data_IF_794381645676
#
_entry.id   IF_794381645676
#
_cell.length_a   1.000
_cell.length_b   1.000
_cell.length_c   1.000
_cell.angle_alpha   90.00
_cell.angle_beta   90.00
_cell.angle_gamma   90.00
#
_symmetry.space_group_name_H-M   'P 1'
#
loop_
_entity.id
_entity.type
_entity.pdbx_description
1 polymer ?
#
# COMPACT_ATOMS: atom_id res chain seq x y z
N UNK A 1 13.99 -2.34 5.74
CA UNK A 1 14.22 -2.61 4.11
C UNK A 1 13.48 -1.28 3.50
N UNK A 2 11.79 -1.35 3.77
CA UNK A 2 11.53 -0.53 2.92
C UNK A 2 11.59 1.01 3.55
N UNK A 3 11.63 1.60 4.63
CA UNK A 3 11.90 2.58 5.06
C UNK A 3 12.98 2.82 4.81
N UNK A 4 14.54 2.01 4.81
CA UNK A 4 15.30 2.35 4.80
C UNK A 4 16.14 2.65 3.32
N UNK A 5 15.30 2.08 2.02
CA UNK A 5 15.58 2.28 0.76
C UNK A 5 14.63 3.83 0.72
N UNK A 6 13.35 3.77 1.15
CA UNK A 6 12.92 5.13 0.67
C UNK A 6 14.18 6.37 1.54
N UNK A 7 14.94 6.50 2.54
CA UNK A 7 15.87 7.01 3.02
C UNK A 7 16.93 7.33 2.16
N UNK A 8 17.07 5.93 1.67
CA UNK A 8 18.52 6.13 0.60
C UNK A 8 17.73 6.63 -0.54
N UNK A 9 16.83 6.57 -1.03
CA UNK A 9 16.26 7.22 -2.59
C UNK A 9 16.02 8.71 -2.43
N UNK A 10 16.19 9.70 -1.23
CA UNK A 10 15.33 10.84 -0.60
C UNK A 10 13.96 10.55 -0.82
N UNK A 11 13.78 10.02 -0.42
CA UNK A 11 12.39 10.03 0.06
C UNK A 11 11.74 9.78 1.38
N UNK A 12 10.41 10.44 1.92
CA UNK A 12 10.93 10.38 3.35
C UNK A 12 9.28 9.49 3.58
N UNK A 13 9.16 8.79 4.78
CA UNK A 13 7.77 8.48 5.19
C UNK A 13 6.71 9.73 5.26
N UNK A 14 5.59 9.45 5.24
CA UNK A 14 4.39 10.43 5.51
C UNK A 14 4.12 10.35 7.06
N UNK A 15 4.16 11.74 7.64
CA UNK A 15 3.70 11.79 9.16
C UNK A 15 2.28 12.17 9.28
N UNK A 16 1.75 10.76 9.28
CA UNK A 16 0.02 10.67 9.22
C UNK A 16 -0.68 12.04 10.28
N UNK A 17 -1.53 12.16 9.90
CA UNK A 17 -2.61 13.32 10.56
C UNK A 17 -3.08 12.42 11.82
N UNK A 18 -3.11 13.73 13.10
CA UNK A 18 -4.15 12.70 14.21
C UNK A 18 -5.22 12.57 14.08
N UNK A 19 -6.03 13.02 12.86
CA UNK A 19 -6.95 12.74 12.76
C UNK A 19 -7.31 11.40 12.28
N UNK A 20 -6.35 11.44 11.60
CA UNK A 20 -6.05 10.08 9.88
C UNK A 20 -5.77 8.67 11.20
N UNK A 21 -5.15 8.90 12.14
CA UNK A 21 -4.40 8.32 13.42
C UNK A 21 -6.03 7.76 14.36
N UNK A 22 -6.59 8.48 14.87
CA UNK A 22 -7.82 8.84 15.69
C UNK A 22 -8.67 8.24 14.45
N UNK A 23 -8.78 8.08 13.41
CA UNK A 23 -9.93 7.45 12.95
C UNK A 23 -9.58 5.73 12.27
N UNK A 24 -8.31 5.62 12.48
CA UNK A 24 -7.75 4.09 12.18
C UNK A 24 -7.69 3.04 13.51
N UNK A 25 -7.27 4.13 14.80
CA UNK A 25 -7.36 3.68 16.14
C UNK A 25 -9.05 3.23 16.53
N UNK A 26 -10.24 3.78 16.37
CA UNK A 26 -11.54 3.82 16.34
C UNK A 26 -12.16 2.23 15.74
N UNK A 27 -11.25 1.83 15.07
CA UNK A 27 -11.51 0.68 14.26
C UNK A 27 -10.49 -0.38 14.63
N UNK A 28 -9.20 -0.17 15.05
CA UNK A 28 -8.18 -0.76 15.28
C UNK A 28 -7.83 -1.29 16.98
N UNK A 29 -7.61 -2.82 16.58
CA UNK A 29 -7.40 -2.81 18.34
C UNK A 29 -5.98 -2.06 18.85
N UNK A 30 -5.77 -2.22 20.03
CA UNK A 30 -4.54 -1.36 20.78
C UNK A 30 -3.16 -1.91 20.42
N UNK A 31 -3.69 -3.48 20.01
CA UNK A 31 -2.03 -3.88 20.27
C UNK A 31 -1.74 -3.42 17.95
N UNK A 32 -2.50 -2.92 17.83
CA UNK A 32 -1.74 -2.91 15.99
C UNK A 32 -0.37 -1.31 16.02
N UNK A 33 0.12 -1.20 15.25
CA UNK A 33 1.02 -0.31 14.97
C UNK A 33 0.33 0.53 14.16
N UNK A 34 -0.13 1.37 14.44
CA UNK A 34 -1.08 2.66 13.95
C UNK A 34 -0.01 3.96 13.01
N UNK A 35 1.04 3.75 13.35
CA UNK A 35 2.05 4.77 13.02
C UNK A 35 2.53 4.43 11.42
N UNK A 36 3.40 5.20 10.56
CA UNK A 36 3.82 4.83 9.37
C UNK A 36 5.31 4.13 10.13
N UNK A 37 5.39 3.14 9.24
CA UNK A 37 4.37 1.88 8.55
C UNK A 37 3.25 1.73 9.10
N UNK A 38 2.19 1.21 8.57
CA UNK A 38 1.06 0.79 9.40
C UNK A 38 0.89 -0.56 9.16
N UNK A 39 0.93 -1.10 10.28
CA UNK A 39 0.69 -2.70 10.59
C UNK A 39 -0.52 -3.13 11.09
N UNK A 40 -1.53 -4.24 10.64
CA UNK A 40 -2.83 -4.39 11.07
C UNK A 40 -2.78 -6.05 11.67
N UNK A 41 -1.58 -6.25 11.22
CA UNK A 41 -1.78 -7.77 11.76
C UNK A 41 -2.74 -8.90 11.42
N UNK A 42 -2.89 -9.76 12.02
CA UNK A 42 -4.53 -10.10 11.70
C UNK A 42 -5.53 -8.78 11.56
N UNK A 43 -5.72 -8.16 12.27
CA UNK A 43 -6.90 -7.12 12.27
C UNK A 43 -7.52 -6.47 10.90
N UNK A 44 -6.40 -6.90 10.33
CA UNK A 44 -6.64 -6.21 8.61
C UNK A 44 -7.89 -7.11 8.23
N UNK A 45 -8.30 -8.48 8.66
CA UNK A 45 -9.46 -9.10 8.24
C UNK A 45 -11.02 -8.10 8.25
N UNK A 46 -11.17 -6.87 9.16
CA UNK A 46 -12.37 -6.43 9.78
C UNK A 46 -11.97 -5.08 9.69
N UNK A 47 -10.63 -4.57 9.59
CA UNK A 47 -10.40 -2.98 10.04
C UNK A 47 -9.07 -2.68 8.61
N UNK A 48 -9.14 -3.52 7.34
CA UNK A 48 -8.53 -2.55 6.58
C UNK A 48 -9.06 -1.78 5.60
N UNK A 49 -10.29 -2.06 5.21
CA UNK A 49 -11.12 -1.21 4.31
C UNK A 49 -11.20 0.72 5.30
N UNK A 50 -11.85 0.41 6.72
CA UNK A 50 -11.65 2.31 7.19
C UNK A 50 -10.34 2.38 7.41
N UNK A 51 -9.27 1.48 7.38
CA UNK A 51 -7.55 2.03 7.61
C UNK A 51 -7.49 2.60 6.64
N UNK A 52 -7.78 2.14 5.29
CA UNK A 52 -6.98 2.61 4.30
C UNK A 52 -7.81 3.94 3.35
N UNK A 53 -9.09 3.90 3.91
CA UNK A 53 -10.05 5.31 3.45
C UNK A 53 -9.05 6.61 4.83
N UNK A 54 -8.70 6.34 5.78
CA UNK A 54 -8.58 7.18 6.39
C UNK A 54 -6.80 7.32 6.19
N UNK A 55 -5.86 6.92 5.33
CA UNK A 55 -4.94 6.99 4.78
C UNK A 55 -5.47 7.55 3.69
N UNK A 56 -6.08 6.90 2.76
CA UNK A 56 -5.90 7.81 1.20
C UNK A 56 -6.53 9.29 1.36
N UNK A 57 -7.18 9.87 2.22
CA UNK A 57 -7.98 10.92 2.63
C UNK A 57 -7.11 11.62 3.42
N UNK A 58 -5.97 11.01 4.17
CA UNK A 58 -4.45 12.20 4.50
C UNK A 58 -4.12 12.65 3.72
N UNK A 59 -4.21 14.06 3.89
CA UNK A 59 -3.50 15.14 2.57
C UNK A 59 -1.38 14.96 3.30
N UNK A 60 -1.29 14.55 3.91
CA UNK A 60 0.29 14.12 4.26
C UNK A 60 0.53 13.19 3.34
N UNK A 61 -0.15 12.27 3.06
CA UNK A 61 0.00 10.90 2.39
C UNK A 61 0.05 11.35 0.70
N UNK A 62 1.00 11.15 -0.44
CA UNK A 62 1.11 11.78 -1.26
C UNK A 62 0.86 10.46 -2.07
N UNK A 63 1.33 9.43 -1.16
CA UNK A 63 1.17 7.48 -2.14
C UNK A 63 1.39 6.31 -1.46
N UNK A 64 0.98 5.30 -1.82
CA UNK A 64 0.97 4.17 -0.51
C UNK A 64 1.52 2.99 -1.51
N UNK A 65 2.39 2.63 -0.46
CA UNK A 65 3.33 1.48 -1.23
C UNK A 65 2.89 -0.07 0.11
N UNK A 66 1.61 -0.58 -0.89
CA UNK A 66 1.22 -2.13 0.28
C UNK A 66 2.52 -3.14 -0.02
N UNK A 67 2.57 -3.60 1.11
CA UNK A 67 3.97 -5.11 1.61
C UNK A 67 2.95 -5.98 1.41
N UNK A 68 2.56 -6.87 0.32
CA UNK A 68 1.97 -8.25 0.33
C UNK A 68 2.94 -9.24 1.11
N UNK A 69 2.54 -9.63 1.98
CA UNK A 69 3.48 -10.64 2.69
C UNK A 69 2.68 -12.39 2.85
N UNK A 70 2.17 -12.68 2.38
CA UNK A 70 1.22 -13.72 2.73
C UNK A 70 1.80 -15.19 2.29
N UNK A 71 2.00 -15.90 2.81
CA UNK A 71 2.98 -17.15 1.86
C UNK A 71 1.11 -18.32 1.83
N UNK A 72 2.46 -18.65 0.38
CA UNK A 72 1.35 -19.69 -0.56
C UNK A 72 0.49 -20.74 0.26
N UNK A 73 0.65 -21.48 1.03
CA UNK A 73 0.05 -22.58 1.85
C UNK A 73 -1.05 -21.83 2.29
N UNK A 74 -1.21 -20.60 3.19
CA UNK A 74 -2.81 -19.89 3.77
C UNK A 74 -3.46 -19.53 2.47
N UNK A 75 -3.28 -19.40 1.38
CA UNK A 75 -3.50 -18.34 0.29
C UNK A 75 -4.69 -19.89 -0.37
N UNK A 76 -3.95 -20.66 -0.31
CA UNK A 76 -4.52 -21.78 -1.48
C UNK A 76 -5.24 -22.51 -0.01
N UNK A 77 -5.19 -22.88 1.16
CA UNK A 77 -6.14 -23.62 1.92
C UNK A 77 -7.56 -22.65 2.14
N UNK A 78 -7.19 -21.37 2.10
CA UNK A 78 -8.42 -20.24 2.74
C UNK A 78 -8.94 -19.98 1.31
N UNK A 79 -8.58 -20.38 0.01
CA UNK A 79 -9.50 -19.47 -1.02
C UNK A 79 -9.83 -18.52 -1.33
N UNK A 80 -9.15 -17.54 -0.35
CA UNK A 80 -9.51 -16.22 -0.43
C UNK A 80 -9.21 -15.88 -2.05
N UNK A 81 -10.03 -14.72 -2.55
CA UNK A 81 -10.18 -13.79 -3.33
C UNK A 81 -9.64 -12.48 -3.12
N UNK A 82 -8.30 -12.14 -4.12
CA UNK A 82 -7.70 -10.92 -3.93
C UNK A 82 -8.89 -9.88 -4.60
N UNK A 83 -9.64 -10.21 -5.49
CA UNK A 83 -10.64 -9.11 -6.07
C UNK A 83 -11.06 -8.21 -5.46
N UNK A 84 -11.11 -8.03 -4.30
CA UNK A 84 -12.35 -7.02 -3.57
C UNK A 84 -11.06 -6.33 -2.79
N UNK A 85 -10.15 -6.64 -2.61
CA UNK A 85 -8.83 -5.75 -1.83
C UNK A 85 -8.39 -5.33 -2.95
N UNK A 86 -8.50 -5.53 -4.26
CA UNK A 86 -7.55 -4.61 -5.28
C UNK A 86 -8.80 -3.97 -5.66
N UNK A 87 -9.93 -4.19 -5.81
CA UNK A 87 -11.01 -2.99 -6.01
C UNK A 87 -10.81 -2.15 -4.87
N UNK A 88 -11.27 -2.16 -3.96
CA UNK A 88 -10.96 -1.09 -2.55
C UNK A 88 -9.23 -0.19 -3.43
N UNK A 89 -8.54 -0.71 -3.63
CA UNK A 89 -7.64 -0.05 -3.50
C UNK A 89 -7.79 0.73 -4.33
N UNK A 90 -7.89 0.17 -5.61
CA UNK A 90 -8.26 0.85 -7.16
C UNK A 90 -9.24 1.95 -7.22
N UNK A 91 -10.17 1.95 -6.10
CA UNK A 91 -11.21 2.96 -5.81
C UNK A 91 -10.97 3.51 -5.11
N UNK A 92 -10.10 3.79 -4.16
CA UNK A 92 -9.25 4.76 -3.11
C UNK A 92 -8.04 5.65 -4.29
N UNK A 93 -7.23 4.80 -4.62
CA UNK A 93 -6.24 5.25 -5.74
C UNK A 93 -6.95 6.47 -6.38
N UNK A 94 -7.78 6.27 -7.09
CA UNK A 94 -8.36 6.56 -8.64
C UNK A 94 -9.56 7.87 -7.70
N UNK A 95 -10.19 8.12 -6.68
CA UNK A 95 -10.85 9.28 -5.78
C UNK A 95 -9.94 10.17 -5.06
N UNK A 96 -8.73 9.49 -4.57
CA UNK A 96 -8.15 10.60 -4.24
C UNK A 96 -7.18 10.93 -4.75
N UNK A 97 -6.83 10.49 -6.24
CA UNK A 97 -5.59 10.65 -6.98
C UNK A 97 -4.21 10.17 -6.60
N UNK A 98 -4.03 9.32 -5.48
CA UNK A 98 -2.83 8.92 -4.91
C UNK A 98 -2.37 7.62 -5.76
N UNK A 99 -1.10 7.75 -6.50
CA UNK A 99 -0.63 6.83 -6.68
C UNK A 99 -0.25 5.05 -6.02
N UNK A 100 -0.64 3.94 -6.11
CA UNK A 100 0.02 2.99 -5.22
C UNK A 100 0.54 1.89 -6.25
N UNK A 101 1.82 1.00 -4.89
CA UNK A 101 2.25 0.17 -6.02
C UNK A 101 1.95 -1.21 -4.60
N UNK A 102 1.97 -2.47 -5.22
CA UNK A 102 2.11 -3.62 -4.42
C UNK A 102 3.17 -3.81 -4.82
N UNK A 103 3.73 -4.10 -3.36
CA UNK A 103 5.00 -4.89 -3.57
C UNK A 103 4.92 -6.10 -2.55
N UNK A 104 4.97 -7.50 -3.80
CA UNK A 104 5.03 -8.79 -3.09
C UNK A 104 6.10 -9.66 -2.65
N UNK A 105 6.08 -10.03 -1.38
CA UNK A 105 7.29 -10.93 -0.97
C UNK A 105 6.50 -12.76 -1.12
N UNK A 106 7.42 -13.12 -1.32
CA UNK A 106 6.52 -14.51 -1.68
C UNK A 106 7.74 -15.58 -2.65
N UNK A 107 6.90 -16.48 -2.46
CA UNK A 107 7.16 -17.52 -4.23
C UNK A 107 6.92 -16.78 -5.45
N UNK A 108 7.20 -17.38 -6.29
CA UNK A 108 6.98 -16.98 -7.68
C UNK A 108 4.86 -17.29 -7.89
N UNK A 109 4.60 -18.08 -7.79
CA UNK A 109 3.23 -18.51 -7.33
C UNK A 109 2.86 -16.96 -6.57
N UNK A 110 2.84 -16.65 -5.38
CA UNK A 110 2.56 -15.46 -4.70
C UNK A 110 2.66 -14.45 -5.10
N UNK A 111 3.60 -14.31 -6.13
CA UNK A 111 3.66 -12.98 -6.99
C UNK A 111 2.56 -13.01 -8.40
N UNK A 112 2.19 -14.48 -8.75
CA UNK A 112 1.48 -14.31 -10.20
C UNK A 112 0.07 -14.49 -9.88
N UNK A 113 -0.06 -14.95 -8.62
CA UNK A 113 -1.54 -15.01 -8.12
C UNK A 113 -2.03 -13.06 -7.82
N UNK A 114 -1.09 -12.57 -6.96
CA UNK A 114 -1.30 -11.29 -6.90
C UNK A 114 -1.40 -9.92 -8.35
N UNK A 115 0.11 -10.73 -9.44
CA UNK A 115 -0.35 -9.90 -10.25
C UNK A 115 -1.21 -9.98 -11.34
N UNK A 116 -1.98 -11.65 -11.63
CA UNK A 116 -2.39 -11.77 -12.81
C UNK A 116 -4.22 -10.68 -13.03
N UNK A 117 -4.55 -10.83 -11.17
CA UNK A 117 -5.72 -10.27 -11.13
C UNK A 117 -5.54 -8.43 -11.17
N UNK A 118 -4.51 -8.03 -10.24
CA UNK A 118 -4.06 -6.57 -10.49
C UNK A 118 -4.02 -5.99 -11.88
N UNK A 119 -3.51 -6.69 -12.88
CA UNK A 119 -3.36 -6.23 -14.06
C UNK A 119 -4.86 -5.48 -14.62
N UNK A 120 -6.29 -6.14 -14.52
CA UNK A 120 -7.55 -5.97 -14.56
C UNK A 120 -7.47 -4.71 -13.86
N UNK A 121 -7.18 -4.49 -12.68
CA UNK A 121 -7.22 -2.60 -11.93
C UNK A 121 -6.15 -1.89 -12.24
N UNK A 122 -5.55 -2.39 -13.22
CA UNK A 122 -4.02 -1.36 -13.55
C UNK A 122 -3.14 -0.94 -12.42
N UNK A 123 -3.00 -2.02 -11.24
CA UNK A 123 -2.40 -2.20 -10.16
C UNK A 123 -1.00 -2.27 -10.46
N UNK A 124 -0.04 -1.02 -10.32
CA UNK A 124 1.53 -1.88 -10.90
C UNK A 124 1.90 -3.21 -9.53
N UNK A 125 2.42 -4.17 -9.55
CA UNK A 125 2.97 -4.90 -8.94
C UNK A 125 4.25 -5.29 -9.06
N UNK A 126 5.46 -5.52 -8.16
CA UNK A 126 6.59 -5.36 -8.17
C UNK A 126 7.16 -6.49 -6.91
N UNK A 127 8.37 -7.35 -7.26
CA UNK A 127 8.72 -8.51 -6.47
C UNK A 127 9.65 -7.67 -5.24
N UNK A 128 10.24 -6.28 -6.15
CA UNK A 128 11.68 -5.54 -4.87
C UNK A 128 11.08 -4.27 -4.67
N UNK A 129 10.78 -3.99 -3.06
CA UNK A 129 11.53 -2.81 -2.57
C UNK A 129 11.64 -1.53 -3.11
N UNK A 130 12.75 -1.90 -3.48
CA UNK A 130 13.77 -0.87 -4.58
C UNK A 130 13.54 -0.69 -5.77
N UNK A 131 12.94 -1.43 -6.10
CA UNK A 131 11.80 -0.78 -7.67
C UNK A 131 10.79 -0.41 -7.26
N UNK A 132 10.00 -0.59 -6.58
CA UNK A 132 8.85 0.29 -5.87
C UNK A 132 8.95 1.18 -5.68
N UNK A 133 10.03 1.84 -4.88
CA UNK A 133 10.51 3.06 -4.28
C UNK A 133 10.69 3.74 -5.38
N UNK A 134 11.64 3.57 -6.59
CA UNK A 134 12.58 3.82 -7.49
C UNK A 134 11.00 3.98 -8.05
N UNK A 135 10.28 3.64 -8.55
CA UNK A 135 9.12 3.68 -9.30
C UNK A 135 8.22 5.64 -8.39
N UNK A 136 8.07 5.69 -7.71
CA UNK A 136 7.45 6.36 -6.65
C UNK A 136 8.34 7.89 -7.12
N UNK A 137 10.36 7.46 -6.98
CA UNK A 137 10.71 8.86 -7.18
C UNK A 137 10.61 9.30 -8.24
N UNK A 138 10.52 8.25 -9.18
CA UNK A 138 10.83 8.67 -10.83
C UNK A 138 9.01 9.23 -11.53
N UNK A 139 8.18 9.09 -9.93
CA UNK A 139 6.80 9.33 -10.33
C UNK A 139 6.65 10.85 -9.71
N UNK A 140 7.49 11.20 -8.28
CA UNK A 140 7.66 12.45 -8.23
C UNK A 140 8.24 13.36 -9.24
N UNK A 141 9.55 13.04 -9.54
CA UNK A 141 10.52 13.55 -10.48
C UNK A 141 9.82 14.42 -11.63
N UNK A 142 8.63 13.28 -12.32
CA UNK A 142 8.08 13.87 -13.53
C UNK A 142 7.20 14.59 -12.99
N UNK A 143 6.41 14.79 -11.80
CA UNK A 143 5.35 15.71 -11.46
C UNK A 143 6.00 16.77 -11.09
N UNK A 144 7.13 17.06 -10.46
CA UNK A 144 8.40 18.49 -10.40
C UNK A 144 8.08 18.60 -11.65
N UNK A 145 8.89 18.10 -13.00
CA UNK A 145 8.81 18.66 -14.03
C UNK A 145 7.67 19.20 -14.93
N UNK A 146 7.14 18.45 -14.84
CA UNK A 146 5.47 19.32 -15.36
C UNK A 146 5.27 20.50 -14.34
N UNK A 147 5.24 20.56 -12.94
CA UNK A 147 5.13 22.25 -12.25
C UNK A 147 6.32 22.97 -12.89
N UNK A 148 7.27 22.60 -13.44
CA UNK A 148 8.04 23.83 -13.47
C UNK A 148 7.88 24.41 -15.29
N UNK A 149 7.20 23.34 -15.88
CA UNK A 149 6.34 24.34 -17.12
C UNK A 149 5.45 25.02 -16.86
#
# INVERSE_FOLDING_TARGET
>A
MACDELEKQGLILAKLGENTIQSMRAVAPDWVSLKNPVDLGPSQMITLNPTLKAIFNDNNVDSVLFLFTVPRLPLELLGVSIMPLLRIIKNLSSKFKKPCIICVFGSRWVFDFILKPALRFQIPVMARVKEAIMAFKMMYKYNQYLLSL
#
